data_IF_909537310817
#
_entry.id   IF_909537310817
#
_cell.length_a   1.000
_cell.length_b   1.000
_cell.length_c   1.000
_cell.angle_alpha   90.00
_cell.angle_beta   90.00
_cell.angle_gamma   90.00
#
_symmetry.space_group_name_H-M   'P 1'
#
loop_
_entity.id
_entity.type
_entity.pdbx_description
1 polymer ?
#
# COMPACT_ATOMS: atom_id res chain seq x y z
N UNK A 1 -4.26 -6.70 28.77
CA UNK A 1 -4.22 -7.12 28.39
C UNK A 1 -4.54 -5.74 27.34
N UNK A 2 -4.51 -5.67 26.59
CA UNK A 2 -4.50 -5.56 25.83
C UNK A 2 -4.71 -6.38 24.99
N UNK A 3 -4.54 -6.98 25.12
CA UNK A 3 -4.48 -7.65 23.50
C UNK A 3 -5.93 -8.49 23.64
N UNK A 4 -6.73 -8.28 24.24
CA UNK A 4 -8.12 -8.08 24.05
C UNK A 4 -8.74 -7.34 22.94
N UNK A 5 -8.35 -6.57 22.50
CA UNK A 5 -8.68 -5.19 21.97
C UNK A 5 -8.42 -5.59 20.45
N UNK A 6 -7.13 -6.23 20.01
CA UNK A 6 -6.67 -6.77 18.94
C UNK A 6 -7.52 -7.70 18.00
N UNK A 7 -8.71 -8.43 18.78
CA UNK A 7 -9.61 -9.57 18.84
C UNK A 7 -10.73 -9.04 18.10
N UNK A 8 -10.99 -7.94 18.20
CA UNK A 8 -11.80 -7.53 17.38
C UNK A 8 -12.47 -7.28 16.25
N UNK A 9 -11.20 -6.96 15.22
CA UNK A 9 -11.33 -6.93 14.29
C UNK A 9 -10.30 -7.93 13.34
N UNK A 10 -10.16 -8.98 13.33
CA UNK A 10 -8.61 -9.81 12.92
C UNK A 10 -8.93 -9.70 12.06
N UNK A 11 -9.98 -9.72 10.87
CA UNK A 11 -9.63 -10.00 9.71
C UNK A 11 -9.60 -8.85 8.74
N UNK A 12 -10.29 -7.52 9.22
CA UNK A 12 -9.79 -6.31 8.44
C UNK A 12 -8.24 -5.70 8.91
N UNK A 13 -8.18 -6.20 10.28
CA UNK A 13 -6.25 -6.07 10.14
C UNK A 13 -5.46 -6.48 9.39
N UNK A 14 -5.89 -7.94 9.00
CA UNK A 14 -5.24 -9.04 8.22
C UNK A 14 -4.59 -8.27 6.95
N UNK A 15 -6.03 -7.83 6.44
CA UNK A 15 -6.35 -7.50 4.87
C UNK A 15 -5.69 -5.99 5.19
N UNK A 16 -5.69 -5.13 6.11
CA UNK A 16 -4.65 -3.77 5.89
C UNK A 16 -3.39 -4.49 6.51
N UNK A 17 -2.81 -5.09 7.00
CA UNK A 17 -1.21 -5.22 7.25
C UNK A 17 -0.88 -5.93 5.70
N UNK A 18 -1.45 -6.59 5.27
CA UNK A 18 -1.35 -7.21 4.07
C UNK A 18 -0.65 -5.81 3.15
N UNK A 19 -2.20 -5.43 2.69
CA UNK A 19 -1.86 -3.71 2.16
C UNK A 19 -0.59 -3.01 2.75
N UNK A 20 -0.14 -2.97 3.80
CA UNK A 20 1.06 -1.79 4.27
C UNK A 20 2.45 -2.56 4.03
N UNK A 21 2.16 -3.79 4.03
CA UNK A 21 2.95 -4.67 3.72
C UNK A 21 3.80 -5.04 2.63
N UNK A 22 2.83 -5.26 0.99
CA UNK A 22 3.05 -4.79 0.09
C UNK A 22 3.48 -3.03 -0.10
N UNK A 23 2.84 -2.26 0.41
CA UNK A 23 3.46 -0.92 0.14
C UNK A 23 4.88 -0.86 1.01
N UNK A 24 5.48 -1.97 1.76
CA UNK A 24 6.70 -1.21 2.23
C UNK A 24 7.98 -2.34 1.63
N UNK A 25 7.42 -3.27 0.72
CA UNK A 25 7.72 -4.06 -0.15
C UNK A 25 8.82 -3.48 -1.58
N UNK A 26 9.87 -2.72 -0.76
CA UNK A 26 10.62 -1.91 -2.12
C UNK A 26 11.22 -2.60 -3.18
N UNK A 27 11.65 -3.55 -2.74
CA UNK A 27 12.22 -4.65 -3.66
C UNK A 27 10.98 -5.04 -5.11
N UNK A 28 10.12 -4.92 -4.88
CA UNK A 28 9.24 -5.63 -5.51
C UNK A 28 8.84 -4.11 -6.25
N UNK A 29 8.44 -3.27 -5.73
CA UNK A 29 8.15 -1.97 -6.00
C UNK A 29 9.45 -1.27 -6.88
N UNK A 30 10.76 -1.12 -6.60
CA UNK A 30 11.69 -1.04 -7.50
C UNK A 30 11.87 -1.67 -9.01
N UNK A 31 11.18 -2.77 -8.64
CA UNK A 31 11.71 -3.76 -9.40
C UNK A 31 10.34 -3.68 -10.58
N UNK A 32 8.86 -3.40 -10.23
CA UNK A 32 8.28 -2.80 -11.39
C UNK A 32 7.23 -2.23 -10.60
N UNK A 33 7.70 -1.06 -11.01
CA UNK A 33 6.87 -0.09 -10.22
C UNK A 33 5.53 0.23 -10.73
N UNK A 34 5.30 -0.23 -12.02
CA UNK A 34 4.04 0.63 -12.44
C UNK A 34 3.08 -0.79 -12.08
N UNK A 35 3.14 -2.27 -12.06
CA UNK A 35 2.70 -3.29 -11.62
C UNK A 35 2.51 -3.37 -10.13
N UNK A 36 3.36 -3.00 -9.32
CA UNK A 36 3.20 -2.55 -8.12
C UNK A 36 2.31 -1.82 -7.33
N UNK A 37 2.47 -0.66 -8.55
CA UNK A 37 1.38 0.51 -8.23
C UNK A 37 -0.19 -0.32 -8.22
N UNK A 38 -0.34 -0.79 -9.50
CA UNK A 38 -1.62 -0.93 -9.86
C UNK A 38 -2.26 -2.31 -8.56
N UNK A 39 -1.00 -2.79 -8.16
CA UNK A 39 -1.68 -4.12 -7.21
C UNK A 39 -2.39 -3.03 -5.95
N UNK A 40 -1.33 -2.57 -5.73
CA UNK A 40 -1.91 -1.51 -4.41
C UNK A 40 -3.58 -0.85 -4.58
N UNK A 41 -3.65 -0.54 -5.79
CA UNK A 41 -4.78 0.07 -5.91
C UNK A 41 -5.72 -0.84 -5.99
N UNK A 42 -5.85 -1.76 -6.49
CA UNK A 42 -6.38 -3.20 -6.99
C UNK A 42 -6.77 -3.08 -5.23
N UNK A 43 -5.74 -3.67 -4.49
CA UNK A 43 -6.62 -4.13 -2.88
C UNK A 43 -6.81 -3.02 -2.30
N UNK A 44 -6.82 -1.61 -2.38
CA UNK A 44 -7.48 -1.08 -2.15
C UNK A 44 -8.86 -0.92 -2.10
N UNK A 45 -8.86 -1.05 -3.18
CA UNK A 45 -10.24 -0.99 -3.55
C UNK A 45 -11.32 -1.91 -3.09
N UNK A 46 -10.36 -3.34 -3.16
CA UNK A 46 -11.12 -4.69 -2.76
C UNK A 46 -11.59 -4.27 -0.99
N UNK A 47 -10.36 -3.80 -0.86
CA UNK A 47 -10.54 -3.11 0.58
C UNK A 47 -12.07 -2.48 0.74
N UNK A 48 -12.35 -1.37 0.40
CA UNK A 48 -13.47 -0.85 0.28
C UNK A 48 -14.42 -1.38 -0.13
N UNK A 49 -14.61 -2.06 -1.20
CA UNK A 49 -15.89 -2.85 -1.76
C UNK A 49 -16.39 -4.09 -0.71
N UNK A 50 -15.09 -4.51 0.29
CA UNK A 50 -15.60 -5.31 1.02
C UNK A 50 -15.94 -4.80 2.94
N UNK A 51 -15.92 -3.23 2.63
CA UNK A 51 -16.45 -2.29 3.36
C UNK A 51 -15.66 -2.40 4.97
N UNK A 52 -14.07 -2.65 4.41
CA UNK A 52 -13.41 -2.71 5.55
C UNK A 52 -12.76 -1.67 5.78
N UNK A 53 -12.76 -0.69 4.94
CA UNK A 53 -12.01 0.79 5.02
C UNK A 53 -13.36 1.84 4.41
N UNK A 54 -13.30 3.12 4.60
CA UNK A 54 -14.23 3.74 4.00
C UNK A 54 -14.08 4.91 3.33
N UNK A 55 -14.22 5.60 2.85
CA UNK A 55 -13.82 6.34 1.82
C UNK A 55 -13.22 7.44 2.15
N UNK A 56 -12.70 8.13 3.27
CA UNK A 56 -11.43 8.82 3.43
C UNK A 56 -10.36 7.50 3.60
N UNK A 57 -10.39 6.08 4.18
CA UNK A 57 -9.09 5.51 4.30
C UNK A 57 -9.18 5.49 3.09
N UNK A 58 -9.85 4.87 1.74
CA UNK A 58 -9.91 4.40 0.60
C UNK A 58 -8.78 5.67 0.08
N UNK A 59 -9.07 7.27 0.24
CA UNK A 59 -8.44 7.80 -0.40
C UNK A 59 -6.93 8.33 0.35
N UNK A 60 -6.72 7.86 1.74
CA UNK A 60 -5.45 7.50 1.93
C UNK A 60 -4.45 6.93 1.27
N UNK A 61 -5.10 5.49 1.23
CA UNK A 61 -4.27 4.30 0.76
C UNK A 61 -4.19 5.13 -0.55
N UNK A 62 -4.76 4.85 -1.57
CA UNK A 62 -4.49 5.95 -2.38
C UNK A 62 -3.22 6.59 -2.63
N UNK A 63 -3.38 7.79 -1.84
CA UNK A 63 -2.41 8.76 -1.51
C UNK A 63 -0.83 8.00 -1.34
N UNK A 64 -0.77 7.10 -0.70
CA UNK A 64 0.10 6.60 -0.64
C UNK A 64 0.47 5.52 -1.10
N UNK A 65 -0.53 5.09 -1.97
CA UNK A 65 0.48 4.37 -3.22
C UNK A 65 1.05 5.14 -4.49
N UNK A 66 0.48 6.24 -4.59
CA UNK A 66 0.57 7.31 -5.65
C UNK A 66 1.99 7.45 -4.93
N UNK A 67 2.73 7.93 -3.96
CA UNK A 67 3.84 8.60 -3.04
C UNK A 67 4.66 7.14 -3.33
N UNK A 68 4.13 6.15 -3.16
CA UNK A 68 5.23 5.25 -3.46
C UNK A 68 5.45 5.04 -4.96
N UNK A 69 4.91 5.04 -5.36
CA UNK A 69 5.25 5.41 -7.22
C UNK A 69 6.33 6.19 -7.18
N UNK A 70 5.53 7.24 -7.01
CA UNK A 70 6.50 8.86 -7.15
C UNK A 70 8.22 8.46 -7.14
N UNK A 71 7.96 7.56 -5.11
CA UNK A 71 9.41 7.45 -5.04
C UNK A 71 9.95 6.72 -6.19
N UNK A 72 9.78 5.45 -6.41
CA UNK A 72 10.57 4.68 -7.50
C UNK A 72 10.66 5.46 -8.49
N UNK A 73 9.62 6.14 -8.86
CA UNK A 73 10.30 6.87 -10.25
C UNK A 73 11.44 7.53 -9.92
N UNK A 74 11.55 8.55 -9.15
CA UNK A 74 12.61 9.41 -8.67
C UNK A 74 14.36 8.62 -8.34
N UNK A 75 13.62 7.25 -7.54
CA UNK A 75 14.60 6.69 -7.79
C UNK A 75 15.19 6.37 -8.82
N UNK A 76 14.54 5.82 -9.79
CA UNK A 76 15.23 5.56 -11.34
C UNK A 76 15.79 6.75 -11.59
N UNK A 77 15.29 8.32 -11.50
CA UNK A 77 16.16 8.97 -12.35
C UNK A 77 17.33 9.39 -11.39
N UNK A 78 17.27 9.39 -10.00
CA UNK A 78 18.61 9.73 -9.17
C UNK A 78 19.17 8.49 -9.86
N UNK A 79 19.26 7.08 -10.49
CA UNK A 79 20.53 6.46 -10.62
C UNK A 79 20.97 6.90 -11.41
N UNK A 80 20.31 7.40 -12.46
CA UNK A 80 20.51 8.06 -14.10
C UNK A 80 21.08 8.94 -14.15
N UNK A 81 20.75 9.97 -12.77
CA UNK A 81 21.70 11.53 -13.11
C UNK A 81 22.74 11.56 -12.12
N UNK A 82 23.03 10.18 -11.59
CA UNK A 82 24.53 10.10 -11.21
C UNK A 82 25.52 9.85 -12.17
N UNK A 83 25.21 9.33 -13.54
CA UNK A 83 25.98 9.39 -14.59
C UNK A 83 26.48 10.79 -14.95
#
# INVERSE_FOLDING_TARGET
MKTSTTTAVPAARNDFSHWQAMLADKAALLAQPGAHHKALLTEAHALHDKKLIDNGDLCDLLELADAALAFAVESMLDIDSDE
#
